data_IF_728725843689
#
_entry.id   IF_728725843689
#
_cell.length_a   1.000
_cell.length_b   1.000
_cell.length_c   1.000
_cell.angle_alpha   90.00
_cell.angle_beta   90.00
_cell.angle_gamma   90.00
#
_symmetry.space_group_name_H-M   'P 1'
#
loop_
_entity.id
_entity.type
_entity.pdbx_description
1 polymer ?
#
# COMPACT_ATOMS: atom_id res chain seq x y z
N UNK A 1 3.79 -14.76 36.02
CA UNK A 1 4.17 -15.48 37.41
C UNK A 1 5.69 -15.74 36.97
N UNK A 2 6.87 -16.46 37.52
CA UNK A 2 7.72 -17.16 37.14
C UNK A 2 7.70 -18.43 36.13
N UNK A 3 8.05 -18.48 35.01
CA UNK A 3 8.01 -19.42 33.88
C UNK A 3 8.74 -21.00 34.79
N UNK A 4 9.94 -20.86 35.49
CA UNK A 4 10.25 -21.96 36.11
C UNK A 4 9.57 -22.82 37.65
N UNK A 5 9.44 -21.70 38.28
CA UNK A 5 8.93 -21.35 39.94
C UNK A 5 7.96 -22.00 39.99
N UNK A 6 6.61 -21.16 39.21
CA UNK A 6 5.18 -21.63 39.32
C UNK A 6 4.75 -21.19 38.08
N UNK A 7 4.89 -21.80 36.67
CA UNK A 7 4.21 -21.74 35.77
C UNK A 7 2.78 -21.81 35.53
N UNK A 8 2.47 -22.40 36.34
CA UNK A 8 0.47 -22.80 37.06
C UNK A 8 -0.07 -21.51 37.29
N UNK A 9 0.83 -20.54 37.22
CA UNK A 9 -0.09 -19.10 37.82
C UNK A 9 0.47 -18.09 36.53
N UNK A 10 0.53 -18.78 36.11
CA UNK A 10 0.29 -17.93 34.55
C UNK A 10 -0.64 -18.28 33.42
N UNK A 11 -0.83 -16.77 32.71
CA UNK A 11 -1.47 -17.55 31.14
C UNK A 11 -0.39 -16.15 30.30
N UNK A 12 -0.09 -17.10 28.89
CA UNK A 12 1.05 -16.41 28.49
C UNK A 12 0.55 -15.50 27.16
N UNK A 13 0.27 -14.17 27.00
CA UNK A 13 -0.50 -13.13 25.97
C UNK A 13 0.36 -13.69 25.16
N UNK A 14 1.90 -14.10 25.12
CA UNK A 14 3.09 -14.73 23.85
C UNK A 14 2.52 -15.75 23.07
N UNK A 15 2.29 -16.86 23.73
CA UNK A 15 1.80 -17.79 23.17
C UNK A 15 0.28 -17.79 22.47
N UNK A 16 -0.28 -16.46 22.99
CA UNK A 16 -1.95 -16.70 22.00
C UNK A 16 -1.75 -16.14 20.82
N UNK A 17 -0.30 -14.76 20.81
CA UNK A 17 -0.24 -14.38 19.75
C UNK A 17 0.36 -15.35 18.94
N UNK A 18 1.68 -16.57 19.28
CA UNK A 18 1.79 -17.28 18.26
C UNK A 18 1.02 -18.49 18.29
N UNK A 19 0.10 -18.65 18.60
CA UNK A 19 -1.34 -19.93 18.22
C UNK A 19 -2.14 -18.73 17.30
N UNK A 20 -2.30 -17.80 17.27
CA UNK A 20 -2.81 -16.87 16.35
C UNK A 20 -2.15 -16.79 14.75
N UNK A 21 -0.58 -16.71 15.05
CA UNK A 21 0.06 -16.67 14.01
C UNK A 21 0.25 -17.90 13.16
N UNK A 22 0.35 -19.29 13.96
CA UNK A 22 0.03 -20.62 13.43
C UNK A 22 -1.22 -20.85 12.84
N UNK A 23 -2.44 -20.47 13.54
CA UNK A 23 -3.46 -20.51 12.82
C UNK A 23 -3.48 -19.31 11.63
N UNK A 24 -2.84 -18.27 11.41
CA UNK A 24 -3.42 -17.61 10.41
C UNK A 24 -1.77 -17.84 9.24
N UNK A 25 -0.99 -18.48 9.58
CA UNK A 25 -0.30 -19.15 8.62
C UNK A 25 -0.95 -20.28 7.73
N UNK A 26 -1.59 -21.62 8.31
CA UNK A 26 -2.52 -22.62 8.15
C UNK A 26 -3.53 -21.89 7.17
N UNK A 27 -3.79 -20.62 7.53
CA UNK A 27 -4.83 -20.16 6.30
C UNK A 27 -4.63 -20.30 5.17
N UNK A 28 -3.00 -19.19 4.95
CA UNK A 28 -2.98 -19.21 3.70
C UNK A 28 -2.94 -20.27 2.76
N UNK A 29 -2.83 -21.22 3.00
CA UNK A 29 -3.27 -22.79 2.06
C UNK A 29 -4.87 -22.29 1.60
N UNK A 30 -5.87 -21.58 1.92
CA UNK A 30 -7.12 -21.75 1.84
C UNK A 30 -7.38 -19.96 1.76
N UNK A 31 -6.50 -19.02 0.77
CA UNK A 31 -7.21 -17.76 1.22
C UNK A 31 -6.73 -17.84 -0.76
N UNK A 32 -7.26 -16.24 -1.78
CA UNK A 32 -7.26 -16.56 -2.83
C UNK A 32 -6.07 -16.34 -2.88
N UNK A 33 -4.93 -16.76 -3.89
CA UNK A 33 -3.54 -16.91 -4.39
C UNK A 33 -3.17 -14.94 -4.13
N UNK A 34 -3.48 -14.06 -4.48
CA UNK A 34 -3.42 -12.52 -4.41
C UNK A 34 -3.27 -11.87 -2.97
N UNK A 35 -3.72 -12.46 -2.04
CA UNK A 35 -3.91 -12.09 -0.67
C UNK A 35 -2.57 -12.08 -0.09
N UNK A 36 -2.48 -11.35 0.52
CA UNK A 36 -1.18 -11.16 1.55
C UNK A 36 -1.33 -10.74 2.95
N UNK A 37 -1.04 -11.28 3.70
CA UNK A 37 -0.95 -11.36 5.27
C UNK A 37 0.66 -11.44 5.57
N UNK A 38 1.29 -10.20 6.42
CA UNK A 38 1.72 -9.52 6.78
C UNK A 38 1.62 -9.10 8.12
N UNK A 39 2.98 -9.76 9.23
CA UNK A 39 2.70 -9.56 10.50
C UNK A 39 4.07 -8.93 11.05
N UNK A 40 4.09 -8.53 12.34
CA UNK A 40 5.21 -8.11 13.28
C UNK A 40 4.67 -8.46 14.87
N UNK A 41 5.12 -8.56 15.47
CA UNK A 41 5.05 -9.07 17.33
C UNK A 41 5.72 -7.44 17.52
N UNK A 42 5.24 -6.80 18.03
CA UNK A 42 5.35 -5.22 18.68
C UNK A 42 5.58 -5.17 19.98
N UNK A 43 5.10 -6.30 20.81
CA UNK A 43 5.28 -7.25 22.12
C UNK A 43 5.14 -8.41 22.06
N UNK A 44 6.48 -8.76 22.87
CA UNK A 44 6.59 -10.33 23.22
C UNK A 44 6.99 -10.52 24.77
N UNK A 45 6.95 -9.79 25.25
CA UNK A 45 7.05 -9.53 27.12
C UNK A 45 8.57 -9.15 27.05
N UNK A 46 9.49 -9.16 28.33
CA UNK A 46 10.41 -8.69 28.47
C UNK A 46 11.32 -9.60 29.26
N UNK A 47 11.13 -10.24 29.16
CA UNK A 47 12.50 -11.25 30.31
C UNK A 47 12.05 -13.04 30.08
N UNK A 48 12.43 -14.11 29.62
CA UNK A 48 12.19 -15.32 29.56
C UNK A 48 11.76 -16.05 30.46
N UNK A 49 12.11 -15.54 31.60
CA UNK A 49 11.64 -16.34 32.67
C UNK A 49 10.48 -15.41 33.25
N UNK A 50 9.44 -14.51 32.85
CA UNK A 50 8.74 -14.05 33.23
C UNK A 50 7.56 -14.09 32.08
N UNK A 51 6.38 -15.34 32.26
CA UNK A 51 5.14 -15.19 31.84
C UNK A 51 4.72 -14.33 31.10
N UNK A 52 4.54 -13.47 29.94
CA UNK A 52 3.84 -12.40 29.26
C UNK A 52 2.41 -12.15 29.79
N UNK A 53 2.27 -11.29 30.06
CA UNK A 53 1.00 -11.04 30.85
C UNK A 53 -0.39 -10.08 29.39
N UNK A 54 1.16 -9.20 29.19
CA UNK A 54 0.18 -8.76 27.31
C UNK A 54 1.52 -8.91 26.42
N UNK A 55 0.84 -9.25 25.18
CA UNK A 55 2.05 -9.22 24.10
C UNK A 55 0.75 -8.67 22.63
N UNK A 56 1.40 -7.94 21.66
CA UNK A 56 0.96 -7.41 20.50
C UNK A 56 1.61 -7.60 19.80
N UNK A 57 0.85 -8.00 18.42
CA UNK A 57 0.90 -8.66 17.12
C UNK A 57 0.09 -7.24 16.41
N UNK A 58 1.08 -6.69 15.07
CA UNK A 58 0.62 -5.94 14.11
C UNK A 58 0.34 -6.29 12.45
N UNK A 59 -0.59 -6.59 12.34
CA UNK A 59 -0.95 -7.06 10.96
C UNK A 59 -1.23 -6.05 9.48
N UNK A 60 -1.09 -6.93 7.94
CA UNK A 60 -1.72 -6.14 7.35
C UNK A 60 -2.20 -7.44 6.81
N UNK A 61 -3.62 -6.86 6.00
CA UNK A 61 -4.10 -7.66 5.04
C UNK A 61 -4.19 -7.31 4.20
N UNK A 62 -4.09 -7.24 2.81
CA UNK A 62 -4.20 -6.85 1.50
C UNK A 62 -4.74 -7.82 0.34
N UNK A 63 -5.16 -7.43 -0.21
CA UNK A 63 -6.20 -8.18 -1.74
C UNK A 63 -6.69 -7.22 -2.80
N UNK A 64 -6.08 -7.69 -3.87
CA UNK A 64 -7.04 -6.57 -5.21
C UNK A 64 -8.38 -6.08 -4.91
N UNK A 65 -8.96 -7.07 -4.20
CA UNK A 65 -10.67 -6.84 -3.98
C UNK A 65 -10.85 -6.56 -2.39
N UNK A 66 -11.33 -5.40 -2.11
CA UNK A 66 -11.67 -4.90 -0.79
C UNK A 66 -12.62 -6.12 -0.14
N UNK A 67 -13.75 -6.54 -0.56
CA UNK A 67 -14.53 -7.60 0.26
C UNK A 67 -13.51 -9.03 0.41
N UNK A 68 -12.78 -9.01 -0.46
CA UNK A 68 -11.71 -10.81 -0.03
C UNK A 68 -10.56 -10.30 1.68
N UNK A 69 -10.57 -8.76 1.22
CA UNK A 69 -9.70 -8.31 2.20
C UNK A 69 -10.08 -7.93 3.68
N UNK A 70 -11.45 -7.87 3.43
CA UNK A 70 -12.08 -7.70 4.24
C UNK A 70 -12.56 -9.06 5.32
N UNK A 71 -13.03 -10.09 4.36
CA UNK A 71 -13.61 -11.51 4.74
C UNK A 71 -12.09 -12.09 5.75
N UNK A 72 -10.85 -11.84 4.91
CA UNK A 72 -9.72 -12.70 5.58
C UNK A 72 -9.61 -11.85 6.96
N UNK A 73 -9.60 -10.57 6.50
CA UNK A 73 -9.43 -9.67 8.31
C UNK A 73 -10.41 -10.22 9.13
N UNK A 74 -11.73 -10.80 9.07
CA UNK A 74 -12.52 -11.12 9.66
C UNK A 74 -12.23 -12.45 10.71
N UNK A 75 -11.95 -13.46 9.51
CA UNK A 75 -11.10 -14.87 9.81
C UNK A 75 -9.99 -14.97 10.60
N UNK A 76 -8.79 -14.01 10.71
CA UNK A 76 -7.68 -13.20 10.98
C UNK A 76 -8.67 -13.09 12.76
N UNK A 77 -9.41 -12.00 12.93
CA UNK A 77 -9.80 -11.78 14.04
C UNK A 77 -10.58 -13.19 15.02
N UNK A 78 -11.31 -14.05 14.37
CA UNK A 78 -11.77 -15.06 14.57
C UNK A 78 -10.80 -15.80 15.27
N UNK A 79 -9.90 -16.16 14.06
CA UNK A 79 -8.01 -16.65 14.86
C UNK A 79 -7.63 -16.25 16.35
N UNK A 80 -7.41 -15.02 16.19
CA UNK A 80 -7.13 -14.44 17.27
C UNK A 80 -8.06 -14.80 18.90
N UNK A 81 -9.61 -14.68 18.47
CA UNK A 81 -10.48 -15.15 19.78
C UNK A 81 -10.17 -16.24 19.93
N UNK A 82 -9.92 -17.22 19.11
CA UNK A 82 -10.24 -18.94 19.65
C UNK A 82 -8.58 -18.80 19.54
N UNK A 83 -7.45 -18.09 19.57
CA UNK A 83 -6.20 -18.35 20.24
C UNK A 83 -6.66 -18.01 21.96
N UNK A 84 -6.72 -16.93 21.72
CA UNK A 84 -7.32 -16.07 23.35
C UNK A 84 -8.33 -17.00 24.52
N UNK A 85 -9.32 -17.67 23.25
CA UNK A 85 -10.06 -19.05 24.29
C UNK A 85 -8.87 -19.95 24.78
N UNK A 86 -8.11 -20.73 23.87
CA UNK A 86 -7.36 -21.94 23.74
C UNK A 86 -6.60 -21.39 25.29
N UNK A 87 -5.35 -20.20 25.32
CA UNK A 87 -4.62 -19.62 26.37
C UNK A 87 -5.15 -19.44 27.75
N UNK A 88 -6.63 -19.21 27.67
CA UNK A 88 -7.04 -19.02 28.67
C UNK A 88 -6.37 -17.11 28.57
N UNK A 89 -6.41 -16.40 28.06
CA UNK A 89 -6.17 -15.14 27.90
C UNK A 89 -7.30 -14.04 27.31
N UNK A 90 -7.15 -12.82 27.14
CA UNK A 90 -8.22 -12.33 26.40
C UNK A 90 -7.75 -11.30 25.48
N UNK A 91 -8.36 -11.18 23.97
CA UNK A 91 -7.82 -10.48 22.92
C UNK A 91 -8.97 -8.87 23.17
N UNK A 92 -7.92 -7.90 22.40
CA UNK A 92 -8.71 -6.63 22.27
C UNK A 92 -7.97 -6.36 20.50
N UNK A 93 -8.93 -5.87 19.28
CA UNK A 93 -8.40 -5.16 18.60
C UNK A 93 -8.27 -4.30 18.40
N UNK A 94 -7.41 -2.95 16.93
CA UNK A 94 -7.90 -1.78 16.71
C UNK A 94 -7.53 -1.82 15.39
N UNK A 95 -8.50 -1.42 14.15
CA UNK A 95 -8.33 -1.07 13.42
C UNK A 95 -7.36 0.47 13.10
N UNK A 96 -6.19 0.29 12.33
CA UNK A 96 -5.51 1.72 12.22
C UNK A 96 -4.95 2.21 11.49
N UNK A 97 -5.75 1.03 10.13
CA UNK A 97 -5.82 1.80 8.75
C UNK A 97 -6.34 0.85 7.69
N UNK A 98 -7.62 1.36 6.60
CA UNK A 98 -8.17 0.44 5.96
C UNK A 98 -8.43 1.24 4.88
N UNK A 99 -7.82 1.09 3.38
CA UNK A 99 -8.08 1.41 2.09
C UNK A 99 -8.64 1.02 1.16
N UNK A 100 -9.99 1.39 0.39
CA UNK A 100 -10.42 0.35 -0.60
C UNK A 100 -9.46 -0.08 -1.50
N UNK A 101 -10.06 -0.80 -2.74
CA UNK A 101 -9.70 -0.77 -4.25
C UNK A 101 -9.52 0.26 -4.96
N UNK A 102 -8.62 0.12 -5.93
CA UNK A 102 -8.89 1.85 -6.91
C UNK A 102 -9.84 1.68 -8.09
N UNK A 103 -11.07 2.75 -7.95
CA UNK A 103 -12.01 2.05 -8.99
C UNK A 103 -11.37 3.29 -10.03
N UNK A 104 -10.65 2.76 -10.98
CA UNK A 104 -10.18 3.10 -11.99
C UNK A 104 -11.22 4.31 -12.91
N UNK A 105 -10.65 5.33 -13.21
CA UNK A 105 -11.82 5.71 -14.66
C UNK A 105 -10.88 6.14 -16.19
N UNK A 106 -11.04 5.33 -16.77
CA UNK A 106 -10.63 5.17 -18.04
C UNK A 106 -10.82 6.38 -18.49
N UNK A 107 -11.47 7.08 -18.57
CA UNK A 107 -11.80 8.18 -19.37
C UNK A 107 -10.53 9.53 -19.05
N UNK A 108 -10.03 9.43 -17.56
CA UNK A 108 -9.05 10.53 -16.99
C UNK A 108 -7.70 9.87 -17.73
N UNK A 109 -7.76 8.52 -17.32
CA UNK A 109 -6.35 7.62 -17.38
C UNK A 109 -5.74 8.52 -18.58
N UNK A 110 -6.83 7.64 -19.93
CA UNK A 110 -6.27 8.37 -21.37
C UNK A 110 -6.21 9.12 -21.31
N UNK A 111 -6.86 10.93 -21.17
CA UNK A 111 -6.49 12.34 -21.01
C UNK A 111 -5.13 12.05 -20.49
N UNK A 112 -4.85 11.47 -19.50
CA UNK A 112 -3.75 11.84 -18.55
C UNK A 112 -2.56 11.39 -19.50
N UNK A 113 -2.57 10.04 -19.98
CA UNK A 113 -1.66 9.26 -20.57
C UNK A 113 -1.28 10.32 -21.79
N UNK A 114 -2.28 10.64 -22.74
CA UNK A 114 -1.97 11.82 -23.98
C UNK A 114 -1.16 12.84 -23.25
N UNK A 115 -1.48 13.20 -22.51
CA UNK A 115 -0.67 14.37 -21.82
C UNK A 115 0.80 14.26 -21.23
N UNK A 116 1.20 13.31 -20.99
CA UNK A 116 2.83 12.70 -20.46
C UNK A 116 3.15 12.28 -21.79
N UNK A 117 2.50 11.41 -22.41
CA UNK A 117 3.06 11.46 -23.85
C UNK A 117 3.70 12.97 -24.65
N UNK A 118 2.84 14.53 -24.64
CA UNK A 118 3.21 15.35 -25.40
C UNK A 118 4.12 15.75 -23.79
N UNK A 119 4.39 15.94 -22.68
CA UNK A 119 5.48 16.26 -21.92
C UNK A 119 6.51 15.64 -21.75
N UNK A 120 6.48 14.01 -22.65
CA UNK A 120 7.66 13.17 -22.58
C UNK A 120 8.52 12.60 -21.19
N UNK A 121 9.16 11.75 -21.23
CA UNK A 121 9.89 11.47 -19.67
C UNK A 121 11.04 11.96 -19.85
N UNK A 122 11.36 11.57 -18.51
CA UNK A 122 12.75 12.13 -17.88
C UNK A 122 14.14 11.79 -18.68
N UNK A 123 14.47 12.81 -19.35
CA UNK A 123 16.19 12.93 -19.95
C UNK A 123 17.33 13.22 -19.10
N UNK A 124 18.01 12.01 -18.12
CA UNK A 124 19.55 11.88 -17.51
C UNK A 124 20.55 12.90 -18.54
N UNK A 125 21.60 13.80 -17.80
CA UNK A 125 22.58 13.87 -18.16
C UNK A 125 23.47 12.27 -18.05
N UNK A 126 24.91 13.20 -18.45
CA UNK A 126 26.28 11.98 -18.48
C UNK A 126 26.36 11.68 -16.94
N UNK A 127 26.31 12.72 -16.21
CA UNK A 127 26.58 12.76 -15.02
C UNK A 127 25.59 11.91 -14.38
N UNK A 128 24.01 12.43 -14.42
CA UNK A 128 23.22 11.44 -13.50
C UNK A 128 22.94 9.96 -13.77
N UNK A 129 23.60 9.68 -15.45
CA UNK A 129 23.64 8.48 -15.75
C UNK A 129 24.97 7.67 -14.64
N UNK A 130 25.97 8.25 -14.82
CA UNK A 130 26.88 8.45 -14.16
C UNK A 130 27.03 7.43 -12.74
N UNK A 131 26.25 8.25 -12.18
CA UNK A 131 25.28 8.22 -10.85
C UNK A 131 24.12 7.14 -10.67
N UNK A 132 23.30 6.68 -11.60
CA UNK A 132 22.24 5.72 -11.70
C UNK A 132 23.05 4.65 -11.86
N UNK A 133 24.27 4.28 -12.69
CA UNK A 133 25.43 3.18 -12.96
C UNK A 133 25.86 2.47 -11.71
N UNK A 134 26.25 3.73 -11.14
CA UNK A 134 26.61 3.72 -10.21
C UNK A 134 25.68 2.15 -8.60
N UNK A 135 24.60 3.25 -8.79
CA UNK A 135 23.32 2.89 -7.97
C UNK A 135 22.81 1.54 -8.46
N UNK A 136 22.88 1.40 -9.75
CA UNK A 136 21.91 -0.17 -10.06
C UNK A 136 23.35 -1.22 -9.73
N UNK A 137 24.28 -0.88 -9.85
CA UNK A 137 25.53 -1.91 -9.31
C UNK A 137 25.42 -2.31 -7.83
N UNK A 138 24.69 -1.99 -7.04
CA UNK A 138 23.93 -2.29 -5.74
C UNK A 138 22.34 -2.50 -5.80
N UNK A 139 22.14 -2.99 -6.73
CA UNK A 139 20.51 -3.47 -6.68
C UNK A 139 20.71 -5.31 -6.67
N UNK A 140 20.02 -5.81 -5.79
CA UNK A 140 19.93 -7.48 -5.91
C UNK A 140 19.92 -7.95 -7.17
N UNK A 141 18.77 -7.09 -7.65
CA UNK A 141 18.28 -7.73 -9.01
C UNK A 141 18.75 -7.25 -10.46
N UNK A 142 19.28 -7.84 -11.74
CA UNK A 142 19.47 -6.85 -12.75
C UNK A 142 18.52 -5.64 -13.30
N UNK A 143 19.72 -4.51 -12.95
CA UNK A 143 18.44 -3.38 -13.24
C UNK A 143 18.11 -3.09 -14.60
N UNK A 144 17.06 -3.01 -15.28
CA UNK A 144 16.65 -2.30 -16.18
C UNK A 144 17.67 -1.05 -17.47
N UNK A 145 17.50 -0.49 -18.47
CA UNK A 145 18.52 0.17 -18.89
C UNK A 145 18.56 1.67 -18.41
N UNK A 146 19.16 2.38 -18.12
CA UNK A 146 18.76 3.78 -17.53
C UNK A 146 18.62 4.71 -18.51
N UNK A 147 17.87 4.15 -19.75
CA UNK A 147 17.43 4.78 -20.58
C UNK A 147 16.57 4.62 -20.80
N UNK A 148 15.65 3.67 -20.29
CA UNK A 148 13.83 3.35 -19.85
C UNK A 148 13.58 4.76 -19.06
N UNK A 149 14.46 5.27 -18.46
CA UNK A 149 13.13 7.01 -17.73
C UNK A 149 12.78 7.73 -18.32
N UNK A 150 13.43 7.61 -19.62
CA UNK A 150 12.85 8.59 -21.00
C UNK A 150 11.70 7.85 -21.88
N UNK A 151 11.32 6.45 -21.44
CA UNK A 151 10.45 5.97 -21.84
C UNK A 151 8.75 5.79 -21.88
N UNK A 152 8.04 6.58 -21.88
CA UNK A 152 6.41 6.51 -21.54
C UNK A 152 6.07 5.02 -21.85
N UNK A 153 5.60 4.63 -20.65
CA UNK A 153 5.09 3.06 -21.19
C UNK A 153 3.31 3.42 -21.28
N UNK A 154 2.88 2.21 -21.89
CA UNK A 154 1.70 2.18 -22.58
C UNK A 154 1.02 2.49 -21.24
N UNK A 155 -0.56 2.68 -21.20
CA UNK A 155 -1.75 2.71 -20.32
C UNK A 155 -1.77 1.36 -20.28
N UNK A 156 -1.34 1.04 -19.22
CA UNK A 156 -2.18 -0.14 -18.15
C UNK A 156 -3.59 -0.42 -18.27
N UNK A 157 -4.03 -1.61 -18.71
CA UNK A 157 -5.52 -1.46 -18.90
C UNK A 157 -6.03 -2.55 -17.78
N UNK A 158 -5.31 -2.78 -16.62
CA UNK A 158 -5.93 -3.51 -15.45
C UNK A 158 -5.04 -2.79 -14.06
N UNK A 159 -5.57 -2.94 -13.29
CA UNK A 159 -4.29 -2.90 -11.67
C UNK A 159 -3.69 -3.57 -11.63
N UNK A 160 -2.59 -3.91 -11.71
CA UNK A 160 -1.16 -4.33 -11.06
C UNK A 160 -1.68 -4.96 -9.89
N UNK A 161 -2.05 -6.42 -9.44
CA UNK A 161 -2.20 -6.91 -8.13
C UNK A 161 -0.96 -6.73 -6.81
N UNK A 162 0.19 -6.35 -7.48
CA UNK A 162 1.39 -6.21 -6.77
C UNK A 162 1.85 -4.91 -6.25
N UNK A 163 0.56 -3.67 -6.32
CA UNK A 163 0.80 -2.34 -6.65
C UNK A 163 1.09 -2.36 -4.82
N UNK A 164 1.26 -0.56 -4.59
CA UNK A 164 1.43 -0.29 -2.89
C UNK A 164 -0.57 0.23 -3.09
N UNK A 165 -0.51 0.42 -1.80
CA UNK A 165 -1.97 0.71 -1.21
C UNK A 165 -1.86 2.45 -0.80
N UNK A 166 -3.35 2.91 -1.03
CA UNK A 166 -3.22 4.43 -0.82
C UNK A 166 -4.48 4.90 -0.44
N UNK A 167 -4.87 5.77 -0.02
CA UNK A 167 -6.06 6.71 0.12
C UNK A 167 -6.51 7.60 -0.80
N UNK A 168 -6.01 7.56 -1.58
CA UNK A 168 -6.14 7.68 -3.33
C UNK A 168 -7.44 7.13 -3.83
N UNK A 169 -7.12 5.54 -3.45
CA UNK A 169 -8.41 4.73 -3.47
C UNK A 169 -9.77 5.58 -2.84
N UNK A 170 -9.70 5.35 -1.55
CA UNK A 170 -11.02 5.99 -1.22
C UNK A 170 -11.92 7.36 -2.00
N UNK A 171 -10.54 8.30 -2.20
CA UNK A 171 -11.52 9.63 -3.03
C UNK A 171 -12.04 8.87 -4.52
N UNK A 172 -11.29 7.86 -4.84
CA UNK A 172 -12.00 7.23 -6.32
C UNK A 172 -13.06 6.87 -5.80
N UNK A 173 -13.93 6.34 -5.15
CA UNK A 173 -15.10 6.07 -4.69
C UNK A 173 -15.89 7.45 -4.46
N UNK A 174 -15.88 8.51 -4.41
CA UNK A 174 -16.45 9.36 -4.07
C UNK A 174 -16.30 10.43 -5.46
N UNK A 175 -14.89 10.72 -5.73
CA UNK A 175 -15.56 11.11 -7.44
C UNK A 175 -14.39 10.72 -8.17
N UNK A 176 -14.29 11.19 -9.52
CA UNK A 176 -13.66 10.36 -10.69
C UNK A 176 -12.17 10.74 -10.62
N UNK A 177 -11.48 9.93 -10.57
CA UNK A 177 -9.63 9.70 -9.50
C UNK A 177 -9.03 9.28 -10.77
N UNK A 178 -7.49 10.00 -11.22
CA UNK A 178 -6.90 9.81 -11.93
C UNK A 178 -5.32 10.17 -11.10
N UNK A 179 -4.80 9.22 -11.58
CA UNK A 179 -2.94 9.00 -11.13
C UNK A 179 -2.02 9.06 -12.37
N UNK A 180 -0.63 9.53 -12.26
CA UNK A 180 0.27 9.17 -13.08
C UNK A 180 1.87 8.71 -12.01
N UNK A 181 2.64 7.99 -12.37
CA UNK A 181 3.69 7.73 -12.27
C UNK A 181 4.48 8.64 -12.92
N UNK A 182 5.95 8.77 -12.37
CA UNK A 182 7.05 9.56 -13.13
C UNK A 182 8.47 9.05 -12.19
N UNK A 183 9.14 8.84 -13.52
CA UNK A 183 11.05 8.58 -13.13
C UNK A 183 11.44 9.47 -12.15
N UNK A 184 11.08 9.46 -10.63
CA UNK A 184 11.80 10.19 -9.41
C UNK A 184 12.82 9.10 -9.39
N UNK A 185 13.42 8.10 -9.32
CA UNK A 185 14.22 6.86 -9.08
C UNK A 185 14.68 6.64 -10.38
N UNK A 186 15.96 6.31 -10.43
CA UNK A 186 16.63 5.16 -11.36
C UNK A 186 16.12 3.93 -11.60
N UNK A 187 15.69 3.79 -13.16
CA UNK A 187 14.78 1.93 -13.14
C UNK A 187 15.84 1.10 -12.24
N UNK A 188 14.69 0.34 -11.90
CA UNK A 188 15.21 -0.62 -10.89
C UNK A 188 15.31 -0.88 -9.99
N UNK A 189 14.97 0.53 -9.45
CA UNK A 189 15.27 1.10 -7.98
C UNK A 189 13.74 0.35 -7.01
N UNK A 190 14.01 -0.22 -5.93
CA UNK A 190 12.88 -0.74 -5.08
C UNK A 190 12.64 0.48 -4.25
N UNK A 191 11.18 0.52 -4.12
CA UNK A 191 10.73 1.23 -2.74
C UNK A 191 11.13 0.94 -1.72
N UNK A 192 10.92 2.04 -0.42
CA UNK A 192 11.93 1.44 0.85
C UNK A 192 12.72 1.02 1.02
N UNK A 193 13.86 1.83 0.10
CA UNK A 193 15.01 1.56 0.38
C UNK A 193 16.24 2.99 0.16
N UNK A 194 17.44 2.60 0.76
CA UNK A 194 18.28 3.49 0.57
C UNK A 194 18.50 4.49 -0.72
N UNK A 195 18.45 3.46 -1.46
CA UNK A 195 18.92 3.69 -3.23
C UNK A 195 17.64 4.59 -3.49
N UNK A 196 16.25 4.45 -3.28
CA UNK A 196 15.27 5.85 -3.68
C UNK A 196 15.36 7.24 -2.61
N UNK A 197 15.76 7.26 -1.91
CA UNK A 197 15.97 8.67 -1.12
C UNK A 197 17.64 8.78 -1.51
N UNK A 198 18.52 8.13 -2.17
CA UNK A 198 19.50 8.50 -2.84
C UNK A 198 19.47 9.28 -4.38
N UNK A 199 18.35 8.56 -4.70
CA UNK A 199 18.07 9.14 -6.24
C UNK A 199 16.87 10.81 -5.75
N UNK A 200 15.77 10.50 -4.24
CA UNK A 200 14.85 11.56 -4.42
C UNK A 200 15.45 12.92 -3.74
N UNK A 201 16.49 13.27 -3.69
CA UNK A 201 17.33 14.15 -2.81
C UNK A 201 18.14 14.63 -4.12
N UNK A 202 17.88 14.63 -5.32
CA UNK A 202 18.99 14.70 -5.92
C UNK A 202 18.42 15.04 -7.74
N UNK A 203 18.71 15.76 -8.85
CA UNK A 203 18.25 16.53 -9.92
C UNK A 203 17.18 14.71 -10.79
N UNK A 204 17.77 14.12 -10.60
CA UNK A 204 16.91 12.64 -10.83
C UNK A 204 15.27 12.79 -9.71
N UNK A 205 15.08 13.29 -8.90
CA UNK A 205 13.95 13.55 -8.57
C UNK A 205 13.13 14.58 -9.03
N UNK A 206 13.99 15.63 -8.85
CA UNK A 206 13.27 16.75 -9.85
C UNK A 206 13.04 16.97 -10.87
N UNK A 207 13.66 16.45 -11.84
CA UNK A 207 13.01 15.89 -13.36
C UNK A 207 11.76 14.81 -13.45
N UNK A 208 11.82 14.09 -12.49
CA UNK A 208 10.31 13.38 -12.40
C UNK A 208 9.29 14.39 -11.74
N UNK A 209 9.71 14.94 -10.65
CA UNK A 209 8.68 15.97 -10.41
C UNK A 209 8.08 16.59 -11.48
N UNK A 210 8.89 17.43 -12.02
CA UNK A 210 8.71 18.52 -12.92
C UNK A 210 7.57 17.77 -14.33
N UNK A 211 7.91 16.53 -14.76
CA UNK A 211 7.19 15.84 -15.76
C UNK A 211 5.70 15.60 -14.98
N UNK A 212 5.21 15.12 -13.85
CA UNK A 212 4.54 14.83 -13.37
C UNK A 212 3.38 16.32 -12.99
N UNK A 213 4.31 17.13 -12.79
CA UNK A 213 3.48 18.42 -12.32
C UNK A 213 3.10 19.16 -13.22
N UNK A 214 3.98 19.21 -14.68
CA UNK A 214 3.94 19.51 -16.29
C UNK A 214 1.92 18.48 -16.39
N UNK A 215 2.47 17.56 -16.15
CA UNK A 215 1.57 16.57 -16.90
C UNK A 215 -0.07 16.81 -16.22
N UNK A 216 0.12 16.68 -14.91
CA UNK A 216 -1.08 16.99 -14.14
C UNK A 216 -1.62 18.70 -14.46
N UNK A 217 -0.92 19.57 -15.02
CA UNK A 217 -1.24 20.97 -14.86
C UNK A 217 -2.21 20.93 -16.59
N UNK A 218 -1.57 20.66 -17.49
CA UNK A 218 -2.21 20.35 -18.95
C UNK A 218 -3.42 18.89 -18.51
N UNK A 219 -3.56 18.67 -18.31
CA UNK A 219 -4.85 17.54 -17.96
C UNK A 219 -6.18 18.48 -16.87
N UNK A 220 -5.52 19.32 -16.29
CA UNK A 220 -6.57 20.12 -15.70
C UNK A 220 -6.67 21.25 -16.32
N UNK A 221 -6.21 21.59 -17.21
CA UNK A 221 -6.44 22.61 -18.46
C UNK A 221 -6.90 22.25 -19.50
N UNK A 222 -7.00 20.48 -19.66
CA UNK A 222 -7.66 19.80 -20.68
C UNK A 222 -8.80 19.96 -19.97
N UNK A 223 -8.93 19.64 -18.65
CA UNK A 223 -10.83 19.24 -17.50
C UNK A 223 -11.46 20.95 -18.16
N UNK A 224 -10.86 21.61 -17.96
CA UNK A 224 -11.19 23.20 -17.54
C UNK A 224 -11.64 23.46 -18.47
N UNK A 225 -11.02 23.27 -20.37
CA UNK A 225 -11.39 23.71 -21.28
C UNK A 225 -12.37 22.70 -22.51
N UNK A 226 -12.47 21.65 -21.90
CA UNK A 226 -13.13 20.11 -22.78
C UNK A 226 -14.19 19.46 -21.48
N UNK A 227 -15.77 20.21 -21.05
CA UNK A 227 -16.49 20.08 -20.50
C UNK A 227 -17.19 18.50 -20.48
N UNK A 228 -17.00 18.40 -22.02
CA UNK A 228 -17.32 16.76 -22.40
C UNK A 228 -16.68 15.46 -21.64
N UNK A 229 -15.16 15.95 -21.48
CA UNK A 229 -14.44 15.10 -20.64
C UNK A 229 -15.17 14.69 -19.37
N UNK A 230 -15.56 15.98 -18.73
CA UNK A 230 -15.99 15.54 -17.65
C UNK A 230 -17.34 15.30 -17.20
N UNK A 231 -18.11 15.25 -18.20
CA UNK A 231 -19.28 14.64 -18.21
C UNK A 231 -19.12 12.78 -18.26
N UNK A 232 -18.44 12.35 -19.54
CA UNK A 232 -17.82 11.37 -19.62
C UNK A 232 -17.55 10.38 -18.42
N UNK A 233 -16.45 11.19 -18.41
CA UNK A 233 -15.84 10.98 -16.71
C UNK A 233 -17.17 10.58 -15.51
N UNK A 234 -17.72 11.28 -15.04
CA UNK A 234 -18.87 10.88 -14.16
C UNK A 234 -19.73 9.70 -15.16
N UNK A 235 -20.14 9.68 -15.69
CA UNK A 235 -20.79 8.74 -16.22
C UNK A 235 -20.24 7.21 -16.12
N UNK A 236 -18.82 7.28 -16.69
CA UNK A 236 -18.17 6.09 -16.30
C UNK A 236 -18.09 5.95 -14.75
N UNK A 237 -17.74 7.14 -13.61
CA UNK A 237 -17.63 7.01 -12.18
C UNK A 237 -18.96 6.42 -12.06
N UNK A 238 -19.89 6.83 -12.14
CA UNK A 238 -21.45 6.06 -11.47
C UNK A 238 -21.79 4.76 -12.01
N UNK A 239 -21.48 4.80 -13.21
CA UNK A 239 -21.45 3.07 -13.40
C UNK A 239 -20.70 2.11 -12.97
N UNK A 240 -19.20 2.66 -12.79
CA UNK A 240 -18.45 2.04 -12.15
C UNK A 240 -18.53 1.76 -10.42
N UNK A 241 -18.99 2.87 -9.80
CA UNK A 241 -19.71 2.77 -8.34
C UNK A 241 -20.93 1.71 -7.81
N UNK A 242 -21.75 2.11 -9.02
CA UNK A 242 -22.91 1.64 -9.07
C UNK A 242 -23.86 1.85 -7.95
N UNK A 243 -24.62 0.40 -7.23
CA UNK A 243 -25.16 1.05 -6.25
C UNK A 243 -24.38 1.25 -4.62
N UNK A 244 -23.28 0.85 -4.67
CA UNK A 244 -21.94 1.17 -3.49
C UNK A 244 -22.58 2.39 -3.38
N UNK A 245 -22.25 2.05 -1.53
CA UNK A 245 -22.21 3.43 -0.91
C UNK A 245 -20.87 3.69 0.08
N UNK A 246 -19.86 4.60 -0.25
CA UNK A 246 -18.84 4.26 0.16
C UNK A 246 -18.96 4.43 2.14
N UNK A 247 -18.24 3.91 2.46
CA UNK A 247 -18.24 3.85 3.87
C UNK A 247 -16.50 3.52 3.84
N UNK A 248 -15.42 4.27 4.92
CA UNK A 248 -14.83 4.18 5.46
C UNK A 248 -14.45 2.79 6.29
N UNK A 249 -13.19 2.33 5.90
CA UNK A 249 -12.98 0.72 6.52
C UNK A 249 -12.57 1.18 8.15
N UNK A 250 -12.08 2.39 8.32
CA UNK A 250 -11.56 2.44 9.68
C UNK A 250 -12.86 3.09 10.71
N UNK A 251 -14.62 2.82 9.90
CA UNK A 251 -15.44 3.32 10.92
C UNK A 251 -15.58 4.51 11.58
N UNK A 252 -16.06 5.04 12.85
CA UNK A 252 -16.03 6.14 13.56
C UNK A 252 -14.61 6.46 14.24
N UNK A 253 -13.71 5.97 13.71
CA UNK A 253 -12.21 6.35 14.22
C UNK A 253 -11.94 7.74 14.06
N UNK A 254 -11.51 8.34 14.91
CA UNK A 254 -10.93 10.33 14.64
C UNK A 254 -9.26 9.81 13.81
N UNK A 255 -9.13 10.43 13.19
CA UNK A 255 -7.83 10.88 12.64
C UNK A 255 -6.34 11.29 13.91
N UNK A 256 -5.66 10.35 14.20
CA UNK A 256 -4.60 10.61 15.31
C UNK A 256 -3.88 11.93 14.59
N UNK A 257 -3.93 12.84 14.84
CA UNK A 257 -3.60 14.21 14.71
C UNK A 257 -2.49 14.73 15.80
N UNK A 258 -2.34 13.70 17.05
CA UNK A 258 -1.01 13.46 18.09
C UNK A 258 0.11 12.89 17.94
N UNK A 259 -0.10 12.25 16.72
CA UNK A 259 2.03 11.34 16.37
C UNK A 259 2.79 11.64 16.49
N UNK A 260 2.82 13.01 16.85
CA UNK A 260 4.40 13.76 16.71
C UNK A 260 4.27 14.14 18.69
N UNK A 261 3.47 13.99 19.41
CA UNK A 261 3.21 14.47 21.06
C UNK A 261 4.32 13.57 21.59
#
# INVERSE_FOLDING_TARGET
SHAAMSPENGRSSLDAVEAMNNMDNMMREHIPQETRIHYVITNGGKAPNVVPDYAEVYYYVRHPKREVAVDVFDRITKAAEGAALGTGTTMKFEIVGGTHDLLINKTLASLMQANLEKVGGVVYTEEEKAFGKKLQASFFNKAPAIEEASTIQPLQKEIDAGGGSSDVSDVSYVVPTVGLEAATWIPGTSAHSWQAVACGGTEIGTKGMLVASKTMALTAIDLFSKPAVIVKAKEEFTKGVGDYKYKALLGDRKPALNYRD
#
